data_IF_765602231126
#
_entry.id   IF_765602231126
#
_cell.length_a   1.000
_cell.length_b   1.000
_cell.length_c   1.000
_cell.angle_alpha   90.00
_cell.angle_beta   90.00
_cell.angle_gamma   90.00
#
_symmetry.space_group_name_H-M   'P 1'
#
loop_
_entity.id
_entity.type
_entity.pdbx_description
1 polymer ?
#
# COMPACT_ATOMS: atom_id res chain seq x y z
N UNK A 1 -35.25 -22.91 -3.56
CA UNK A 1 -34.44 -24.08 -3.85
C UNK A 1 -33.06 -23.16 -3.79
N UNK A 2 -31.75 -23.80 -3.25
CA UNK A 2 -30.54 -23.39 -3.18
C UNK A 2 -29.70 -23.15 -4.83
N UNK A 3 -28.81 -22.76 -4.69
CA UNK A 3 -28.12 -22.08 -6.27
C UNK A 3 -27.07 -21.90 -5.84
N UNK A 4 -26.01 -22.70 -7.02
CA UNK A 4 -24.58 -22.17 -6.61
C UNK A 4 -24.16 -21.10 -6.69
N UNK A 5 -23.55 -20.11 -6.07
CA UNK A 5 -22.87 -18.85 -5.81
C UNK A 5 -24.02 -18.17 -5.11
N UNK A 6 -25.07 -18.40 -4.73
CA UNK A 6 -26.04 -17.66 -3.57
C UNK A 6 -25.19 -17.23 -2.67
N UNK A 7 -25.59 -16.26 -1.69
CA UNK A 7 -25.47 -15.25 -0.92
C UNK A 7 -25.79 -15.48 -0.12
N UNK A 8 -26.19 -15.89 1.17
CA UNK A 8 -26.75 -15.60 2.15
C UNK A 8 -26.12 -15.00 3.65
N UNK A 9 -27.00 -14.07 4.27
CA UNK A 9 -26.09 -13.51 5.45
C UNK A 9 -27.14 -14.33 6.69
N UNK A 10 -26.07 -14.78 7.46
CA UNK A 10 -26.18 -14.99 8.73
C UNK A 10 -25.44 -14.54 10.07
N UNK A 11 -26.06 -14.07 11.00
CA UNK A 11 -25.55 -13.75 12.33
C UNK A 11 -24.27 -12.23 11.74
N UNK A 12 -24.70 -11.85 10.89
CA UNK A 12 -23.97 -10.27 10.13
C UNK A 12 -23.13 -10.80 9.68
N UNK A 13 -22.89 -12.00 9.20
CA UNK A 13 -21.92 -12.69 8.32
C UNK A 13 -22.30 -13.24 6.86
N UNK A 14 -21.51 -12.89 5.90
CA UNK A 14 -21.98 -13.47 4.52
C UNK A 14 -21.54 -14.82 4.16
N UNK A 15 -22.16 -15.82 3.88
CA UNK A 15 -21.59 -17.20 3.04
C UNK A 15 -22.32 -17.27 1.91
N UNK A 16 -21.01 -17.45 1.13
CA UNK A 16 -21.08 -18.01 -0.13
C UNK A 16 -21.71 -19.84 -0.43
N UNK A 17 -22.82 -20.21 -1.20
CA UNK A 17 -22.56 -21.29 -1.44
C UNK A 17 -21.74 -22.02 -2.64
N UNK A 18 -20.71 -22.97 -2.47
CA UNK A 18 -20.12 -23.38 -3.33
C UNK A 18 -20.77 -24.71 -4.03
N UNK A 19 -21.47 -25.73 -3.36
CA UNK A 19 -21.93 -26.52 -3.90
C UNK A 19 -23.02 -27.04 -3.17
N UNK A 20 -24.12 -27.59 -3.66
CA UNK A 20 -25.38 -28.13 -2.90
C UNK A 20 -25.62 -30.04 -3.72
N UNK A 21 -25.77 -30.55 -2.55
CA UNK A 21 -26.22 -32.03 -2.80
C UNK A 21 -27.77 -32.02 -2.56
N UNK A 22 -27.57 -33.63 -2.32
CA UNK A 22 -29.35 -33.29 -2.04
C UNK A 22 -29.81 -33.45 -0.69
N UNK A 23 -28.93 -33.64 0.57
CA UNK A 23 -29.20 -32.90 1.68
C UNK A 23 -28.23 -32.37 2.72
N UNK A 24 -26.86 -31.76 1.93
CA UNK A 24 -26.19 -30.84 2.35
C UNK A 24 -25.39 -29.93 1.47
N UNK A 25 -25.32 -28.73 1.93
CA UNK A 25 -24.63 -28.50 1.01
C UNK A 25 -23.13 -27.34 1.39
N UNK A 26 -22.36 -26.82 0.54
CA UNK A 26 -20.84 -26.62 1.24
C UNK A 26 -21.30 -25.00 1.12
N UNK A 27 -20.35 -24.35 2.17
CA UNK A 27 -20.51 -22.81 2.04
C UNK A 27 -19.31 -22.60 2.56
N UNK A 28 -18.87 -21.01 2.55
CA UNK A 28 -17.86 -20.58 3.01
C UNK A 28 -18.34 -19.26 3.34
N UNK A 29 -17.52 -18.69 4.57
CA UNK A 29 -17.64 -17.32 4.73
C UNK A 29 -16.65 -16.17 4.17
N UNK A 30 -17.30 -15.48 3.34
CA UNK A 30 -17.19 -14.63 2.63
C UNK A 30 -15.87 -13.19 3.32
N UNK A 31 -16.92 -13.06 4.23
CA UNK A 31 -16.04 -11.58 5.06
C UNK A 31 -14.47 -12.40 5.97
N UNK A 32 -14.64 -13.31 6.03
CA UNK A 32 -13.22 -13.95 6.70
C UNK A 32 -11.97 -14.01 5.50
N UNK A 33 -10.69 -13.35 6.17
CA UNK A 33 -9.61 -13.66 4.80
C UNK A 33 -9.24 -15.05 5.08
N UNK A 34 -9.03 -15.98 6.35
CA UNK A 34 -8.78 -17.06 6.51
C UNK A 34 -9.95 -18.03 6.22
N UNK A 35 -11.53 -18.04 5.90
CA UNK A 35 -12.64 -18.78 5.00
C UNK A 35 -12.17 -19.82 4.95
N UNK A 36 -12.71 -20.85 5.09
CA UNK A 36 -12.50 -22.36 4.49
C UNK A 36 -14.17 -22.97 4.07
N UNK A 37 -14.17 -24.19 3.06
CA UNK A 37 -15.32 -24.97 2.59
C UNK A 37 -15.83 -25.65 3.72
N UNK A 38 -17.04 -25.34 4.45
CA UNK A 38 -17.87 -26.44 5.43
C UNK A 38 -18.83 -26.62 5.08
N UNK A 39 -19.38 -27.94 5.31
CA UNK A 39 -20.87 -28.23 5.23
C UNK A 39 -21.39 -28.38 5.88
N UNK A 40 -22.87 -28.21 5.91
CA UNK A 40 -23.87 -27.91 6.52
C UNK A 40 -25.20 -28.99 5.67
N UNK A 41 -26.12 -29.29 6.89
CA UNK A 41 -27.08 -30.14 6.34
C UNK A 41 -28.53 -28.77 5.77
N UNK A 42 -29.03 -29.26 4.80
CA UNK A 42 -29.99 -28.64 3.94
C UNK A 42 -31.10 -28.01 5.24
N UNK A 43 -31.52 -29.11 5.98
CA UNK A 43 -32.76 -28.73 6.71
C UNK A 43 -32.29 -27.98 7.63
N UNK A 44 -31.05 -28.10 8.44
CA UNK A 44 -30.67 -26.87 9.50
C UNK A 44 -30.72 -25.67 8.62
N UNK A 45 -30.24 -25.23 7.64
CA UNK A 45 -30.26 -23.96 7.05
C UNK A 45 -31.87 -23.62 6.41
N UNK A 46 -32.66 -24.64 6.17
CA UNK A 46 -34.07 -24.52 6.27
C UNK A 46 -35.23 -24.07 7.26
N UNK A 47 -34.67 -24.62 8.43
CA UNK A 47 -34.96 -24.34 10.00
C UNK A 47 -34.55 -22.59 9.86
N UNK A 48 -33.48 -22.60 9.62
CA UNK A 48 -33.03 -20.73 9.57
C UNK A 48 -33.61 -19.98 9.32
N UNK A 49 -34.19 -20.52 7.91
CA UNK A 49 -34.46 -19.57 6.90
C UNK A 49 -36.36 -19.51 7.50
N UNK A 50 -36.90 -20.35 7.64
CA UNK A 50 -37.93 -20.70 8.46
C UNK A 50 -38.48 -19.65 9.67
N UNK A 51 -37.12 -19.58 10.51
CA UNK A 51 -37.44 -18.63 11.46
C UNK A 51 -37.12 -16.85 11.61
N UNK A 52 -36.40 -16.91 10.17
CA UNK A 52 -36.23 -15.41 9.22
C UNK A 52 -34.53 -14.92 9.56
N UNK A 53 -34.08 -15.80 10.17
CA UNK A 53 -32.45 -15.61 10.60
C UNK A 53 -31.87 -15.56 9.52
N UNK A 54 -31.71 -16.42 8.38
CA UNK A 54 -31.14 -16.76 7.09
C UNK A 54 -31.60 -16.06 6.37
N UNK A 55 -31.28 -14.91 5.30
CA UNK A 55 -31.75 -14.03 4.38
C UNK A 55 -30.93 -14.23 3.12
N UNK A 56 -31.17 -14.07 1.90
CA UNK A 56 -30.51 -13.84 0.36
C UNK A 56 -30.19 -12.75 0.46
N UNK A 57 -28.74 -12.28 -0.12
CA UNK A 57 -28.24 -10.98 0.21
C UNK A 57 -27.73 -10.66 -1.51
N UNK A 58 -27.42 -9.76 -2.12
CA UNK A 58 -26.52 -9.59 -3.62
C UNK A 58 -25.58 -9.57 -2.92
N UNK A 59 -24.79 -10.23 -4.14
CA UNK A 59 -23.18 -10.89 -4.32
C UNK A 59 -22.24 -9.44 -3.86
N UNK A 60 -21.28 -9.16 -3.53
CA UNK A 60 -20.74 -8.55 -3.28
C UNK A 60 -19.53 -8.42 -4.51
N UNK A 61 -19.74 -9.02 -5.23
CA UNK A 61 -18.43 -9.65 -6.17
C UNK A 61 -19.57 -9.40 -7.05
N UNK A 62 -20.61 -9.32 -7.89
CA UNK A 62 -21.27 -9.46 -8.85
C UNK A 62 -20.69 -8.77 -10.10
N UNK A 63 -20.65 -8.11 -9.83
CA UNK A 63 -19.31 -7.06 -10.95
C UNK A 63 -18.52 -7.89 -11.21
N UNK A 64 -17.57 -8.93 -11.27
CA UNK A 64 -17.20 -9.34 -11.74
C UNK A 64 -17.19 -10.29 -12.76
N UNK A 65 -19.08 -10.48 -12.55
CA UNK A 65 -19.08 -11.41 -13.92
C UNK A 65 -18.85 -10.73 -15.47
N UNK A 66 -19.28 -9.63 -14.84
CA UNK A 66 -19.64 -8.04 -16.26
C UNK A 66 -18.07 -8.01 -16.90
N UNK A 67 -17.25 -8.12 -16.30
CA UNK A 67 -15.55 -7.44 -16.12
C UNK A 67 -15.21 -8.28 -17.48
N UNK A 68 -14.58 -7.55 -18.50
CA UNK A 68 -14.09 -7.88 -19.55
C UNK A 68 -12.86 -7.40 -19.28
N UNK A 69 -11.28 -8.25 -18.76
CA UNK A 69 -10.29 -7.21 -18.94
C UNK A 69 -9.40 -7.30 -20.39
N UNK A 70 -9.18 -6.26 -21.04
CA UNK A 70 -8.53 -6.44 -22.03
C UNK A 70 -7.19 -7.62 -22.01
N UNK A 71 -7.22 -8.04 -23.05
CA UNK A 71 -6.52 -9.15 -23.51
C UNK A 71 -4.83 -8.63 -23.74
N UNK A 72 -4.23 -9.38 -22.97
CA UNK A 72 -3.07 -9.09 -23.09
C UNK A 72 -2.38 -7.72 -21.92
N UNK A 73 -3.11 -7.47 -21.22
CA UNK A 73 -2.95 -6.71 -20.32
C UNK A 73 -2.31 -7.49 -19.16
N UNK A 74 -1.90 -6.38 -18.05
CA UNK A 74 -1.54 -7.27 -17.13
C UNK A 74 -2.61 -7.58 -15.66
N UNK A 75 -3.49 -7.35 -15.96
CA UNK A 75 -4.77 -7.94 -14.95
C UNK A 75 -5.18 -9.08 -15.04
N UNK A 76 -5.27 -9.07 -17.04
CA UNK A 76 -5.63 -10.34 -17.80
C UNK A 76 -4.46 -11.92 -17.28
N UNK A 77 -3.05 -11.23 -18.01
CA UNK A 77 -2.05 -11.95 -17.62
C UNK A 77 -1.87 -13.08 -16.32
N UNK A 78 -2.22 -12.35 -15.19
CA UNK A 78 -2.57 -12.89 -13.84
C UNK A 78 -3.12 -13.51 -13.61
N UNK A 79 -4.59 -13.15 -14.21
CA UNK A 79 -5.94 -13.96 -13.77
C UNK A 79 -5.75 -15.53 -14.93
N UNK A 80 -4.83 -14.90 -16.34
CA UNK A 80 -4.81 -16.53 -17.08
C UNK A 80 -3.59 -17.15 -16.06
N UNK A 81 -2.76 -16.71 -15.47
CA UNK A 81 -1.08 -17.50 -15.02
C UNK A 81 -2.23 -17.94 -13.51
N UNK A 82 -3.14 -17.21 -12.79
CA UNK A 82 -3.68 -17.90 -11.18
C UNK A 82 -4.63 -19.14 -11.89
N UNK A 83 -5.75 -18.67 -12.66
CA UNK A 83 -6.28 -19.88 -13.14
C UNK A 83 -5.81 -21.24 -13.83
N UNK A 84 -4.89 -20.94 -14.34
CA UNK A 84 -3.90 -22.24 -14.78
C UNK A 84 -3.15 -22.81 -14.01
N UNK A 85 -3.10 -22.30 -12.85
CA UNK A 85 -2.40 -22.73 -11.27
C UNK A 85 -3.57 -23.99 -10.59
N UNK A 86 -4.53 -23.65 -10.83
CA UNK A 86 -5.44 -23.99 -9.83
C UNK A 86 -6.84 -24.75 -10.60
N UNK A 87 -6.29 -24.70 -12.08
CA UNK A 87 -7.49 -25.48 -13.19
C UNK A 87 -7.97 -26.97 -12.89
N UNK A 88 -6.43 -27.90 -12.72
CA UNK A 88 -6.44 -28.84 -12.10
C UNK A 88 -7.01 -29.35 -11.08
N UNK A 89 -7.20 -28.79 -9.73
CA UNK A 89 -8.20 -28.30 -8.98
C UNK A 89 -9.61 -28.09 -8.80
N UNK A 90 -9.66 -27.73 -9.19
CA UNK A 90 -11.57 -26.89 -9.51
C UNK A 90 -12.08 -27.95 -10.06
N UNK A 91 -11.78 -28.88 -10.67
CA UNK A 91 -12.49 -29.98 -11.42
C UNK A 91 -12.88 -30.73 -10.52
N UNK A 92 -12.24 -31.22 -9.27
CA UNK A 92 -12.44 -32.30 -8.35
C UNK A 92 -13.07 -31.72 -7.26
N UNK A 93 -14.67 -32.49 -6.93
CA UNK A 93 -15.32 -31.61 -5.92
C UNK A 93 -14.33 -32.16 -4.26
N UNK A 94 -13.33 -32.59 -4.58
CA UNK A 94 -12.47 -33.21 -3.39
C UNK A 94 -11.75 -32.14 -2.87
N UNK A 95 -11.52 -30.60 -3.88
CA UNK A 95 -11.14 -29.66 -3.10
C UNK A 95 -11.80 -28.84 -2.01
N UNK A 96 -13.38 -29.60 -2.10
CA UNK A 96 -13.87 -28.58 -0.68
C UNK A 96 -13.68 -29.46 0.41
N UNK A 97 -13.02 -30.47 0.56
CA UNK A 97 -12.65 -31.37 2.14
C UNK A 97 -11.17 -31.16 2.17
N UNK A 98 -11.14 -30.85 3.36
CA UNK A 98 -10.10 -30.28 4.21
C UNK A 98 -8.68 -31.51 3.77
N UNK A 99 -8.60 -32.62 4.19
CA UNK A 99 -8.10 -33.80 4.14
C UNK A 99 -7.31 -33.58 2.48
N UNK A 100 -8.84 -34.49 2.06
CA UNK A 100 -8.17 -34.55 0.36
C UNK A 100 -7.78 -33.20 -0.15
N UNK A 101 -8.22 -31.95 -0.55
CA UNK A 101 -7.51 -30.26 -0.97
C UNK A 101 -6.34 -30.73 -0.33
N UNK A 102 -5.83 -31.02 0.55
CA UNK A 102 -4.18 -30.68 1.17
C UNK A 102 -3.20 -31.29 -0.20
N UNK A 103 -4.05 -32.88 -0.25
CA UNK A 103 -3.51 -33.81 -0.98
C UNK A 103 -3.20 -33.16 -2.78
N UNK A 104 -4.30 -32.70 -2.98
CA UNK A 104 -4.67 -32.29 -4.22
C UNK A 104 -3.83 -30.37 -4.55
N UNK A 105 -3.72 -29.96 -3.68
CA UNK A 105 -2.70 -28.92 -3.52
C UNK A 105 -1.16 -29.27 -3.85
N UNK A 106 -0.75 -30.44 -2.86
CA UNK A 106 0.94 -30.93 -2.86
C UNK A 106 0.86 -31.84 -4.13
N UNK A 107 0.26 -32.17 -4.55
CA UNK A 107 0.54 -32.81 -5.84
C UNK A 107 0.35 -31.68 -7.32
N UNK A 108 -0.11 -30.61 -6.76
CA UNK A 108 -0.05 -29.39 -7.87
C UNK A 108 0.51 -28.70 -7.86
N UNK A 109 1.30 -28.53 -6.33
CA UNK A 109 2.56 -27.67 -6.34
C UNK A 109 3.67 -28.51 -6.43
N UNK A 110 3.57 -30.15 -5.98
CA UNK A 110 5.12 -30.72 -6.82
C UNK A 110 5.40 -30.80 -8.58
N UNK A 111 3.90 -30.87 -9.05
CA UNK A 111 3.70 -30.67 -10.77
C UNK A 111 4.37 -29.62 -10.89
N UNK A 112 4.41 -28.07 -10.37
CA UNK A 112 4.47 -26.73 -11.27
C UNK A 112 5.55 -25.80 -10.20
N UNK A 113 5.86 -25.16 -10.39
CA UNK A 113 6.45 -23.87 -9.83
C UNK A 113 5.98 -22.79 -9.02
N UNK A 114 4.49 -23.79 -8.43
CA UNK A 114 3.58 -23.05 -7.93
C UNK A 114 3.74 -23.15 -5.96
N UNK A 115 4.12 -22.37 -4.91
CA UNK A 115 3.77 -22.86 -3.69
C UNK A 115 2.42 -23.03 -3.33
N UNK A 116 2.00 -23.74 -1.99
CA UNK A 116 0.91 -24.29 -1.53
C UNK A 116 0.28 -22.93 -0.95
N UNK A 117 0.70 -22.31 -0.32
CA UNK A 117 0.07 -20.88 0.20
C UNK A 117 -0.20 -20.22 -1.17
N UNK A 118 -0.24 -20.45 -2.07
CA UNK A 118 -0.20 -19.33 -3.45
C UNK A 118 -1.51 -20.29 -4.05
N UNK A 119 -1.54 -21.28 -4.00
CA UNK A 119 -2.47 -22.20 -4.65
C UNK A 119 -3.53 -21.88 -3.68
N UNK A 120 -3.34 -21.97 -2.44
CA UNK A 120 -4.49 -21.48 -1.17
C UNK A 120 -4.98 -19.92 -1.87
N UNK A 121 -4.01 -19.16 -1.61
CA UNK A 121 -4.60 -18.11 -1.68
C UNK A 121 -5.87 -18.04 -3.14
N UNK A 122 -5.59 -18.48 -4.10
CA UNK A 122 -5.80 -18.46 -5.67
C UNK A 122 -7.35 -18.94 -5.75
N UNK A 123 -7.23 -20.42 -4.66
CA UNK A 123 -8.55 -21.17 -4.48
C UNK A 123 -9.53 -20.36 -3.44
N UNK A 124 -8.91 -20.26 -2.56
CA UNK A 124 -9.71 -19.17 -1.60
C UNK A 124 -10.50 -18.09 -2.57
N UNK A 125 -9.89 -17.24 -2.99
CA UNK A 125 -10.10 -16.32 -4.04
C UNK A 125 -11.22 -16.72 -4.68
N UNK A 126 -11.17 -17.76 -5.51
CA UNK A 126 -11.88 -18.13 -6.55
C UNK A 126 -13.31 -18.69 -5.72
N UNK A 127 -13.44 -19.54 -4.15
CA UNK A 127 -14.85 -19.69 -4.01
C UNK A 127 -15.11 -18.44 -3.66
N UNK A 128 -14.40 -16.97 -2.48
CA UNK A 128 -15.53 -16.08 -2.03
C UNK A 128 -16.08 -15.18 -3.09
N UNK A 129 -15.62 -15.45 -4.67
CA UNK A 129 -16.25 -14.45 -5.28
C UNK A 129 -16.79 -15.21 -6.09
N UNK A 130 -17.39 -16.41 -6.37
CA UNK A 130 -17.97 -17.13 -7.25
C UNK A 130 -18.13 -17.81 -8.37
N UNK A 131 -17.00 -18.52 -8.03
CA UNK A 131 -16.15 -19.79 -8.80
C UNK A 131 -15.95 -19.02 -10.14
N UNK A 132 -15.84 -17.92 -10.70
CA UNK A 132 -15.83 -17.43 -11.99
C UNK A 132 -14.30 -17.35 -12.33
N UNK A 133 -13.91 -17.52 -13.76
CA UNK A 133 -12.19 -17.08 -14.30
C UNK A 133 -12.07 -15.48 -12.97
N UNK A 134 -12.78 -14.59 -13.42
CA UNK A 134 -12.62 -13.32 -13.02
C UNK A 134 -12.55 -13.48 -11.76
N UNK A 135 -13.05 -13.60 -10.63
CA UNK A 135 -12.35 -14.40 -9.14
C UNK A 135 -11.19 -13.83 -8.98
N UNK A 136 -10.43 -14.27 -9.97
CA UNK A 136 -9.02 -14.35 -9.43
C UNK A 136 -8.45 -13.05 -10.54
N UNK A 137 -8.84 -11.63 -10.70
CA UNK A 137 -8.59 -10.57 -11.07
C UNK A 137 -7.97 -9.69 -9.67
N UNK A 138 -7.11 -8.62 -9.76
CA UNK A 138 -6.38 -8.46 -8.90
C UNK A 138 -7.37 -7.14 -8.49
N UNK A 139 -7.30 -6.74 -6.89
CA UNK A 139 -8.28 -5.50 -6.50
C UNK A 139 -7.24 -4.50 -6.67
N UNK A 140 -6.81 -3.64 -7.54
CA UNK A 140 -5.80 -3.05 -7.88
C UNK A 140 -6.73 -1.21 -7.43
N UNK A 141 -8.58 -1.63 -7.92
CA UNK A 141 -9.34 -0.46 -7.27
C UNK A 141 -8.96 -0.21 -5.87
N UNK A 142 -8.37 -1.14 -5.19
CA UNK A 142 -8.28 -0.83 -4.02
C UNK A 142 -6.56 -0.16 -3.21
N UNK A 143 -6.08 -0.47 -4.55
CA UNK A 143 -4.88 0.08 -4.50
C UNK A 143 -4.36 1.52 -5.57
N UNK A 144 -3.01 1.69 -4.69
CA UNK A 144 -3.00 3.36 -5.41
C UNK A 144 -3.09 4.89 -4.81
N UNK A 145 -2.88 4.61 -3.50
CA UNK A 145 -2.86 5.57 -2.54
C UNK A 145 -1.26 5.79 -2.52
N UNK A 146 -0.77 6.33 -4.27
CA UNK A 146 0.69 6.68 -4.50
C UNK A 146 0.67 8.28 -4.33
N UNK A 147 2.06 8.87 -3.50
CA UNK A 147 1.88 10.35 -3.22
C UNK A 147 1.00 10.88 -2.09
N UNK A 148 -0.15 10.36 -2.08
CA UNK A 148 -0.78 10.54 -0.76
C UNK A 148 -0.42 10.22 0.53
N UNK A 149 -0.39 10.63 1.63
CA UNK A 149 -0.03 10.74 2.74
C UNK A 149 -0.92 9.62 3.41
N UNK A 150 -0.09 8.59 4.32
CA UNK A 150 -1.11 7.28 4.93
C UNK A 150 -1.54 8.38 6.14
N UNK A 151 -3.16 8.60 6.74
CA UNK A 151 -3.43 8.71 7.85
C UNK A 151 -3.04 7.13 8.44
N UNK A 152 -2.57 7.36 9.96
CA UNK A 152 -2.44 6.39 10.69
C UNK A 152 -2.93 6.16 12.24
N UNK A 153 -4.19 5.86 12.64
CA UNK A 153 -4.85 5.79 13.71
C UNK A 153 -4.19 4.90 15.18
N UNK A 154 -3.50 3.67 14.88
CA UNK A 154 -3.24 3.48 16.04
C UNK A 154 -1.64 2.29 15.64
N UNK A 155 -1.32 2.33 14.66
CA UNK A 155 -0.02 1.81 14.30
C UNK A 155 0.59 2.58 13.39
N UNK A 156 1.82 2.67 14.04
CA UNK A 156 2.99 3.40 13.37
C UNK A 156 3.56 2.98 12.30
N UNK A 157 4.12 3.22 10.90
CA UNK A 157 4.70 3.03 10.10
C UNK A 157 6.30 3.07 10.62
N UNK A 158 6.94 2.07 10.40
CA UNK A 158 8.53 1.86 10.53
C UNK A 158 8.71 0.86 11.70
N UNK A 159 9.84 1.16 11.95
CA UNK A 159 11.02 0.57 12.71
C UNK A 159 10.14 0.59 14.30
N UNK A 160 10.34 -0.14 14.98
CA UNK A 160 9.50 0.12 16.61
C UNK A 160 10.82 0.32 17.07
N UNK A 161 11.04 1.12 18.19
CA UNK A 161 11.62 1.09 19.11
C UNK A 161 12.33 0.86 19.83
N UNK A 162 13.79 -0.21 19.71
CA UNK A 162 14.37 -1.43 20.36
C UNK A 162 14.65 -1.25 21.58
N UNK A 163 15.34 -0.21 21.84
CA UNK A 163 16.34 0.65 22.91
C UNK A 163 15.86 1.79 23.82
N UNK A 164 14.65 1.75 23.33
CA UNK A 164 14.03 3.69 24.64
C UNK A 164 12.79 2.76 24.56
N UNK A 165 12.22 3.19 25.96
CA UNK A 165 11.33 2.79 25.88
C UNK A 165 9.89 3.83 25.36
N UNK A 166 8.65 3.38 25.41
CA UNK A 166 7.93 4.35 24.81
C UNK A 166 7.06 4.07 23.76
N UNK A 167 6.27 4.35 23.11
CA UNK A 167 4.94 3.88 22.08
C UNK A 167 5.84 4.91 21.04
N UNK A 168 6.09 4.83 19.69
CA UNK A 168 5.92 5.95 18.82
C UNK A 168 4.66 6.35 18.60
N UNK A 169 4.45 7.64 18.83
CA UNK A 169 3.47 8.30 17.85
C UNK A 169 3.04 8.56 16.58
N UNK A 170 2.26 8.32 16.52
CA UNK A 170 1.22 8.08 14.79
C UNK A 170 1.18 9.58 14.65
N UNK A 171 1.77 9.85 13.69
CA UNK A 171 1.95 11.19 12.79
C UNK A 171 0.11 11.55 12.11
N UNK A 172 -0.85 12.46 13.39
CA UNK A 172 -1.48 12.74 13.14
C UNK A 172 -1.72 14.18 11.88
N UNK A 173 -2.43 14.45 11.80
CA UNK A 173 -2.62 15.65 10.53
C UNK A 173 -1.99 17.37 11.42
N UNK A 174 -2.01 16.91 12.48
CA UNK A 174 -2.11 18.50 13.73
C UNK A 174 -0.80 18.30 14.07
N UNK A 175 -0.19 17.04 14.01
CA UNK A 175 1.51 17.17 14.42
C UNK A 175 2.20 17.57 13.31
N UNK A 176 1.30 17.15 12.01
CA UNK A 176 2.09 17.65 10.56
C UNK A 176 1.93 19.17 10.38
N UNK A 177 0.82 19.48 10.83
CA UNK A 177 1.05 21.31 10.93
C UNK A 177 1.71 21.89 11.47
N UNK A 178 2.20 21.50 12.91
CA UNK A 178 3.31 21.76 13.63
C UNK A 178 4.61 21.65 13.35
N UNK A 179 4.81 20.46 12.88
CA UNK A 179 5.73 20.53 11.68
C UNK A 179 6.03 21.53 10.49
N UNK A 180 5.18 21.43 9.96
CA UNK A 180 5.18 22.61 8.76
C UNK A 180 5.54 24.18 9.36
N UNK A 181 4.95 24.41 10.28
CA UNK A 181 5.06 25.64 10.98
C UNK A 181 6.52 25.91 11.52
N UNK A 182 7.19 24.67 12.24
CA UNK A 182 8.35 24.89 12.78
C UNK A 182 9.70 24.83 11.51
N UNK A 183 9.29 23.85 10.09
CA UNK A 183 10.03 23.73 9.25
C UNK A 183 10.34 25.28 8.76
N UNK A 184 9.05 25.77 8.41
CA UNK A 184 9.04 26.94 7.31
C UNK A 184 9.55 28.24 8.42
N UNK A 185 9.46 28.34 9.38
CA UNK A 185 10.36 29.38 10.22
C UNK A 185 11.02 29.29 11.15
N UNK A 186 12.24 28.22 10.58
CA UNK A 186 13.15 27.56 11.38
C UNK A 186 14.29 27.47 10.01
N UNK A 187 13.72 26.60 9.07
CA UNK A 187 14.64 26.17 8.25
C UNK A 187 14.55 26.33 6.54
N UNK A 188 13.35 27.02 6.81
CA UNK A 188 13.07 27.94 5.20
C UNK A 188 13.20 29.66 5.24
N UNK A 189 14.80 29.56 5.54
CA UNK A 189 15.68 30.57 5.41
C UNK A 189 16.56 30.77 5.51
N UNK A 190 17.25 31.80 5.22
CA UNK A 190 18.89 32.75 4.78
C UNK A 190 19.46 32.43 5.81
N UNK A 191 19.19 32.19 7.26
CA UNK A 191 20.27 31.54 8.28
C UNK A 191 20.42 30.01 8.25
N UNK A 192 20.45 29.37 7.27
CA UNK A 192 20.97 28.08 7.71
C UNK A 192 20.94 27.09 8.84
N UNK A 193 19.95 26.92 9.40
CA UNK A 193 19.77 25.86 10.46
C UNK A 193 19.91 25.04 10.80
N UNK A 194 20.12 24.45 11.79
CA UNK A 194 20.33 22.68 11.10
C UNK A 194 19.12 21.98 11.61
N UNK A 195 18.88 20.82 10.63
CA UNK A 195 17.79 19.96 11.09
C UNK A 195 17.29 19.84 13.12
N UNK A 196 18.54 19.85 13.24
CA UNK A 196 18.72 19.32 15.09
C UNK A 196 18.09 20.76 15.74
N UNK A 197 18.35 21.77 14.86
CA UNK A 197 17.70 22.95 15.67
C UNK A 197 16.53 23.10 15.69
N UNK A 198 16.35 23.25 14.40
CA UNK A 198 14.67 22.88 13.92
C UNK A 198 13.88 21.52 14.95
N UNK A 199 14.30 20.54 14.99
CA UNK A 199 13.80 19.39 15.86
C UNK A 199 13.50 20.06 17.59
N UNK A 200 14.20 21.15 17.79
CA UNK A 200 14.25 21.29 19.42
C UNK A 200 13.57 22.29 19.38
N UNK A 201 13.02 23.45 18.65
CA UNK A 201 12.03 24.36 18.73
C UNK A 201 11.09 23.36 18.54
N UNK A 202 10.97 22.20 17.53
CA UNK A 202 9.49 21.35 17.66
C UNK A 202 9.01 20.78 18.74
N UNK A 203 9.89 20.01 19.44
CA UNK A 203 9.81 19.97 20.82
C UNK A 203 9.33 20.12 21.92
N UNK A 204 9.95 21.54 21.57
CA UNK A 204 9.23 22.83 23.19
C UNK A 204 8.64 23.08 22.41
N UNK A 205 7.65 23.24 20.91
CA UNK A 205 6.67 23.93 20.91
C UNK A 205 5.25 22.31 20.86
N UNK A 206 5.65 21.41 20.78
CA UNK A 206 5.19 20.51 21.20
C UNK A 206 4.42 20.32 22.72
N UNK A 207 5.69 20.78 23.34
CA UNK A 207 5.68 20.71 24.80
C UNK A 207 4.78 21.85 25.33
N UNK A 208 4.95 22.51 24.62
CA UNK A 208 3.84 23.61 25.15
C UNK A 208 2.32 23.75 24.58
N UNK A 209 2.01 22.66 23.50
CA UNK A 209 1.11 22.69 23.26
C UNK A 209 0.15 21.66 23.48
N UNK A 210 0.98 20.48 24.70
CA UNK A 210 0.26 19.05 25.34
C UNK A 210 1.55 19.33 26.48
N UNK A 211 1.18 20.00 27.40
CA UNK A 211 1.80 20.26 28.92
C UNK A 211 2.03 18.65 29.47
N UNK A 212 0.80 17.79 29.56
CA UNK A 212 0.62 16.30 30.18
C UNK A 212 1.62 14.93 29.22
N UNK A 213 2.57 15.83 27.82
CA UNK A 213 2.45 15.17 27.22
C UNK A 213 4.05 14.45 27.87
N UNK A 214 4.15 13.02 27.93
CA UNK A 214 5.45 12.43 28.30
C UNK A 214 7.00 12.67 27.13
N UNK A 215 7.95 12.67 27.41
CA UNK A 215 8.97 12.98 26.47
C UNK A 215 9.32 11.63 25.53
N UNK A 216 8.43 10.70 25.57
CA UNK A 216 8.38 9.12 24.98
C UNK A 216 7.32 9.96 23.96
N UNK A 217 5.98 10.49 24.02
CA UNK A 217 5.16 10.90 23.23
C UNK A 217 5.48 11.84 22.22
N UNK A 218 6.55 12.63 22.23
CA UNK A 218 7.34 13.63 21.57
C UNK A 218 7.79 12.93 20.07
N UNK A 219 6.73 12.96 19.03
CA UNK A 219 7.33 12.34 17.78
C UNK A 219 9.22 12.68 17.51
N UNK A 220 9.51 11.79 16.94
CA UNK A 220 10.64 11.51 16.70
C UNK A 220 11.61 12.41 16.13
N UNK A 221 12.64 12.65 16.09
CA UNK A 221 13.57 12.95 15.34
C UNK A 221 13.70 12.69 13.46
N UNK A 222 13.59 11.39 13.81
CA UNK A 222 13.63 10.93 12.29
C UNK A 222 12.10 10.79 11.31
N UNK A 223 11.40 11.11 12.35
CA UNK A 223 10.04 11.12 11.65
C UNK A 223 9.41 12.56 11.05
N UNK A 224 10.46 13.65 11.99
CA UNK A 224 10.83 15.03 11.50
C UNK A 224 11.24 15.15 10.39
N UNK A 225 13.10 14.78 10.58
CA UNK A 225 13.17 14.37 9.37
C UNK A 225 12.87 13.86 7.65
N UNK A 226 12.26 12.75 8.41
CA UNK A 226 12.11 12.20 7.16
C UNK A 226 10.59 13.20 6.32
N UNK A 227 9.09 13.20 7.34
CA UNK A 227 8.59 14.55 6.80
C UNK A 227 9.15 16.21 6.22
N UNK A 228 10.32 16.37 6.53
CA UNK A 228 10.96 17.03 5.99
C UNK A 228 11.63 17.03 4.71
N UNK A 229 12.54 16.01 4.52
CA UNK A 229 12.85 15.07 3.27
C UNK A 229 11.46 15.39 2.49
N UNK A 230 10.58 14.75 2.47
CA UNK A 230 9.58 14.22 1.65
C UNK A 230 8.90 15.58 1.43
N UNK A 231 8.24 16.22 2.41
CA UNK A 231 7.16 17.23 1.50
C UNK A 231 7.96 18.49 0.95
N UNK A 232 9.23 18.89 1.27
CA UNK A 232 10.28 19.87 0.54
C UNK A 232 11.20 19.75 -0.63
N UNK A 233 10.85 19.90 -1.82
CA UNK A 233 12.03 19.62 -2.74
C UNK A 233 13.10 19.68 -2.40
N UNK A 234 14.79 19.63 -2.92
CA UNK A 234 15.38 20.40 -3.27
C UNK A 234 15.61 21.54 -3.54
N UNK A 235 15.15 22.29 -4.86
CA UNK A 235 14.88 22.96 -5.14
C UNK A 235 14.21 24.18 -4.75
N UNK A 236 12.88 23.65 -3.96
CA UNK A 236 12.69 24.62 -2.83
C UNK A 236 13.34 25.09 -2.28
N UNK A 237 13.88 24.45 -1.07
CA UNK A 237 14.92 24.37 -0.12
C UNK A 237 16.19 25.44 -0.38
N UNK A 238 16.97 24.74 -1.41
CA UNK A 238 17.80 25.83 -2.53
C UNK A 238 17.05 27.40 -2.41
N UNK A 239 15.97 27.52 -2.96
CA UNK A 239 15.38 29.11 -3.35
C UNK A 239 15.14 29.03 -1.81
N UNK A 240 14.57 28.87 -1.04
CA UNK A 240 14.05 29.36 -0.11
C UNK A 240 15.28 29.68 1.15
N UNK A 241 16.40 29.06 0.94
CA UNK A 241 17.46 29.37 1.68
C UNK A 241 18.62 30.51 1.39
N UNK A 242 18.84 31.06 0.33
CA UNK A 242 19.72 31.40 -0.67
C UNK A 242 18.86 32.82 -0.46
N UNK A 243 19.86 34.11 -0.46
CA UNK A 243 19.32 35.19 -0.57
C UNK A 243 19.01 35.57 -2.18
N UNK A 244 17.92 35.87 -2.59
CA UNK A 244 17.07 35.70 -4.04
C UNK A 244 18.41 36.73 -4.62
N UNK A 245 19.37 37.79 -4.11
CA UNK A 245 20.64 38.13 -5.39
C UNK A 245 21.57 36.63 -5.50
N UNK A 246 22.02 36.29 -4.69
CA UNK A 246 23.10 35.01 -4.41
C UNK A 246 22.37 34.12 -5.40
N UNK A 247 21.19 33.60 -5.04
CA UNK A 247 20.04 32.46 -6.17
C UNK A 247 20.16 33.07 -7.68
N UNK A 248 19.92 33.80 -7.62
CA UNK A 248 20.15 34.64 -9.34
C UNK A 248 21.61 34.68 -10.15
N UNK A 249 22.34 35.30 -9.09
CA UNK A 249 23.68 34.81 -9.55
C UNK A 249 24.51 33.79 -9.39
N UNK A 250 24.35 32.84 -8.82
CA UNK A 250 25.41 31.77 -8.46
C UNK A 250 24.73 30.42 -8.45
N UNK A 251 23.71 30.76 -7.77
CA UNK A 251 22.86 28.82 -7.96
C UNK A 251 21.40 28.92 -8.75
N UNK A 252 21.38 29.57 -9.69
CA UNK A 252 19.98 29.44 -10.79
C UNK A 252 20.88 28.84 -11.56
N UNK A 253 19.90 27.55 -12.47
CA UNK A 253 20.16 26.94 -13.21
C UNK A 253 20.32 27.41 -14.08
N UNK A 254 21.33 27.38 -15.12
CA UNK A 254 21.25 27.60 -16.58
C UNK A 254 19.71 27.03 -17.32
N UNK A 255 19.42 27.86 -17.66
CA UNK A 255 17.91 26.97 -19.03
C UNK A 255 18.48 27.10 -20.38
N UNK A 256 19.87 27.71 -20.52
CA UNK A 256 20.36 27.04 -22.13
C UNK A 256 21.68 26.32 -22.48
N UNK A 257 21.86 25.26 -23.30
CA UNK A 257 22.69 24.62 -23.74
C UNK A 257 23.84 25.17 -24.13
N UNK A 258 25.12 24.54 -23.88
CA UNK A 258 26.28 25.43 -24.44
C UNK A 258 26.44 25.51 -25.67
N UNK A 259 25.63 25.08 -26.64
CA UNK A 259 25.58 25.32 -28.22
C UNK A 259 24.52 26.09 -28.55
N UNK A 260 23.50 25.99 -27.54
CA UNK A 260 22.54 27.17 -28.59
C UNK A 260 22.68 28.66 -28.63
N UNK A 261 23.62 29.03 -28.16
CA UNK A 261 24.26 30.59 -28.63
C UNK A 261 25.27 30.47 -29.69
N UNK A 262 25.87 29.38 -30.01
CA UNK A 262 27.03 28.71 -30.87
C UNK A 262 26.48 28.84 -32.61
N UNK A 263 26.86 29.74 -32.74
CA UNK A 263 25.79 30.66 -34.76
C UNK A 263 27.02 29.23 -35.29
N UNK A 264 28.10 28.75 -35.08
CA UNK A 264 28.50 27.51 -35.92
C UNK A 264 29.36 26.73 -35.11
N UNK A 265 30.16 25.88 -35.49
CA UNK A 265 31.75 25.05 -35.01
C UNK A 265 33.07 25.90 -34.87
N UNK A 266 33.53 26.48 -33.59
CA UNK A 266 34.50 26.94 -33.04
C UNK A 266 34.28 28.37 -32.86
N UNK A 267 32.78 28.82 -32.70
CA UNK A 267 32.08 30.46 -32.40
C UNK A 267 32.28 30.45 -30.68
N UNK A 268 33.10 29.94 -29.65
CA UNK A 268 33.35 30.03 -28.61
C UNK A 268 34.67 29.64 -28.13
N UNK A 269 35.63 30.23 -28.35
CA UNK A 269 36.60 29.71 -27.62
C UNK A 269 37.66 31.26 -26.76
N UNK A 270 36.46 31.11 -25.75
CA UNK A 270 37.11 32.23 -24.84
C UNK A 270 38.39 31.35 -23.63
N UNK A 271 39.59 31.42 -23.72
CA UNK A 271 40.79 30.98 -23.20
C UNK A 271 40.50 32.42 -22.13
N UNK A 272 39.63 31.63 -20.88
CA UNK A 272 40.13 32.44 -19.47
C UNK A 272 41.69 31.75 -19.24
N UNK A 273 42.50 32.75 -19.50
CA UNK A 273 43.83 32.82 -18.02
C UNK A 273 43.33 32.64 -16.92
N UNK A 274 43.25 31.22 -16.12
CA UNK A 274 42.57 31.24 -14.76
C UNK A 274 44.13 31.62 -14.23
N UNK A 275 44.40 32.64 -13.58
CA UNK A 275 45.02 32.55 -12.56
C UNK A 275 45.47 31.57 -11.33
N UNK A 276 46.25 30.76 -11.45
CA UNK A 276 46.43 30.25 -10.45
C UNK A 276 46.45 30.24 -8.99
N UNK A 277 45.17 30.63 -8.34
CA UNK A 277 45.23 30.42 -7.09
C UNK A 277 43.85 29.56 -6.65
N UNK A 278 44.06 29.20 -5.53
CA UNK A 278 42.90 28.20 -5.05
C UNK A 278 43.08 26.60 -5.48
N UNK A 279 43.69 25.55 -5.24
CA UNK A 279 43.73 24.32 -5.48
C UNK A 279 43.95 24.22 -3.75
N UNK A 280 43.54 23.88 -3.05
CA UNK A 280 43.04 23.18 -1.52
C UNK A 280 41.83 22.80 -0.64
N UNK A 281 41.97 21.56 -0.71
CA UNK A 281 40.92 20.95 0.20
C UNK A 281 39.59 20.43 -0.24
N UNK A 282 39.58 19.30 -1.29
CA UNK A 282 38.08 18.45 -0.41
C UNK A 282 38.96 16.97 -1.78
N UNK A 283 39.70 16.48 -0.49
CA UNK A 283 39.71 14.99 -0.55
C UNK A 283 40.25 14.51 0.69
N UNK A 284 38.71 14.28 2.14
CA UNK A 284 38.55 12.77 2.72
C UNK A 284 37.53 13.25 3.62
#
# INVERSE_FOLDING_TARGET
MWRVNDVVEYDNKRYRILFVESTRLIRLCIDENKGTPTSEYIDVLEDLVAAGQLTRVEDPFAELQILTPEEGSSDYKRREKAYQAIKDIIVDEKMYFKKERAALLKNVADKSKVSVPTLYKYLRRYWQRGQLKNALLPDFKNSGAAGKPRSFKDKTPGQRRIHNPGTTVPLNDDIRRLFRRTIETVLLNDKNMSVSYAYRKFASAYKFANPDASEEQIPTYRQFQHFYLREYEKTDKLIAQTPVTNYRKDVRPLHGTATEQALGPGSRTRRKYFSSSILSVFTK
#
